data_IF_114182695723
#
_entry.id   IF_114182695723
#
_cell.length_a   1.000
_cell.length_b   1.000
_cell.length_c   1.000
_cell.angle_alpha   90.00
_cell.angle_beta   90.00
_cell.angle_gamma   90.00
#
_symmetry.space_group_name_H-M   'P 1'
#
loop_
_entity.id
_entity.type
_entity.pdbx_description
1 polymer ?
2 non-polymer ?
3 non-polymer ?
4 non-polymer ?
5 water ?
#
# COMPACT_ATOMS: atom_id res chain seq x y z
N UNK A 3 13.62 -17.18 11.30
CA UNK A 3 12.28 -17.74 11.67
C UNK A 3 11.26 -17.40 10.57
N UNK A 4 10.11 -18.07 10.58
CA UNK A 4 9.14 -18.03 9.45
C UNK A 4 7.98 -17.06 9.76
N UNK A 5 7.71 -16.12 8.85
CA UNK A 5 6.62 -15.11 8.97
C UNK A 5 5.75 -15.23 7.72
N UNK A 6 4.76 -16.10 7.79
CA UNK A 6 4.00 -16.54 6.59
C UNK A 6 2.56 -16.03 6.68
N UNK A 7 2.04 -15.66 5.52
CA UNK A 7 0.60 -15.36 5.37
C UNK A 7 0.03 -16.16 4.20
N UNK A 8 -1.30 -16.28 4.19
CA UNK A 8 -2.04 -16.72 2.99
C UNK A 8 -2.94 -15.58 2.53
N UNK A 9 -2.79 -15.21 1.27
CA UNK A 9 -3.68 -14.18 0.66
C UNK A 9 -4.82 -14.95 -0.03
N UNK A 10 -6.06 -14.42 0.08
CA UNK A 10 -7.26 -15.13 -0.39
C UNK A 10 -8.05 -14.17 -1.25
N UNK A 11 -9.13 -14.72 -1.84
CA UNK A 11 -10.04 -13.96 -2.73
C UNK A 11 -9.23 -13.29 -3.85
N UNK A 12 -8.24 -13.96 -4.42
CA UNK A 12 -7.33 -13.27 -5.37
C UNK A 12 -7.89 -13.33 -6.79
N UNK A 13 -8.88 -14.18 -7.07
CA UNK A 13 -9.26 -14.49 -8.45
C UNK A 13 -8.08 -14.94 -9.28
N UNK A 14 -8.15 -14.67 -10.56
CA UNK A 14 -7.08 -14.98 -11.53
C UNK A 14 -6.03 -13.88 -11.45
N UNK A 15 -4.76 -14.31 -11.47
CA UNK A 15 -3.59 -13.41 -11.42
C UNK A 15 -2.38 -14.10 -12.05
N UNK A 16 -1.44 -13.26 -12.40
CA UNK A 16 -0.12 -13.70 -12.87
C UNK A 16 0.89 -13.57 -11.73
N UNK A 17 1.85 -14.48 -11.64
CA UNK A 17 2.91 -14.39 -10.60
C UNK A 17 3.72 -13.10 -10.73
N UNK A 18 4.01 -12.63 -11.95
CA UNK A 18 4.74 -11.34 -12.17
C UNK A 18 4.01 -10.17 -11.53
N UNK A 19 2.69 -10.09 -11.78
CA UNK A 19 1.77 -9.03 -11.26
C UNK A 19 1.81 -9.07 -9.73
N UNK A 20 1.73 -10.28 -9.17
CA UNK A 20 1.64 -10.46 -7.70
C UNK A 20 2.98 -10.04 -7.09
N UNK A 21 4.05 -10.49 -7.68
CA UNK A 21 5.39 -10.21 -7.07
C UNK A 21 5.59 -8.66 -7.20
N UNK A 22 5.10 -8.02 -8.28
CA UNK A 22 5.12 -6.53 -8.46
C UNK A 22 4.39 -5.87 -7.29
N UNK A 23 3.15 -6.31 -7.03
CA UNK A 23 2.35 -5.75 -5.94
C UNK A 23 3.15 -5.79 -4.64
N UNK A 24 3.71 -6.97 -4.32
CA UNK A 24 4.28 -7.18 -2.97
C UNK A 24 5.61 -6.41 -2.87
N UNK A 25 6.44 -6.47 -3.91
CA UNK A 25 7.86 -6.04 -3.84
C UNK A 25 8.08 -4.64 -4.43
N UNK A 26 7.29 -4.18 -5.41
CA UNK A 26 7.50 -2.86 -6.05
C UNK A 26 6.50 -1.84 -5.52
N UNK A 27 5.22 -2.22 -5.47
CA UNK A 27 4.17 -1.30 -5.04
C UNK A 27 4.15 -1.18 -3.51
N UNK A 28 4.21 -2.29 -2.76
CA UNK A 28 4.07 -2.26 -1.28
C UNK A 28 5.37 -2.41 -0.53
N UNK A 29 6.46 -2.61 -1.28
CA UNK A 29 7.86 -2.61 -0.76
C UNK A 29 8.00 -3.62 0.37
N UNK A 30 7.37 -4.78 0.22
CA UNK A 30 7.59 -5.88 1.16
C UNK A 30 8.86 -6.61 0.78
N UNK A 31 9.56 -7.07 1.83
CA UNK A 31 10.74 -7.96 1.72
C UNK A 31 10.26 -9.41 1.75
N UNK A 32 9.94 -9.94 0.57
CA UNK A 32 9.35 -11.29 0.37
C UNK A 32 10.49 -12.31 0.22
N UNK A 33 10.46 -13.37 1.03
CA UNK A 33 11.46 -14.46 0.97
C UNK A 33 10.97 -15.61 0.09
N UNK A 34 9.63 -15.78 -0.03
CA UNK A 34 9.12 -16.97 -0.72
C UNK A 34 7.63 -16.74 -1.07
N UNK A 35 7.22 -17.27 -2.22
CA UNK A 35 5.78 -17.25 -2.64
C UNK A 35 5.43 -18.63 -3.17
N UNK A 36 4.32 -19.18 -2.70
CA UNK A 36 3.73 -20.41 -3.26
C UNK A 36 2.31 -20.07 -3.71
N UNK A 37 2.13 -19.93 -5.03
CA UNK A 37 0.82 -19.66 -5.67
C UNK A 37 0.75 -20.49 -6.94
N UNK A 38 0.84 -21.82 -6.80
CA UNK A 38 1.06 -22.68 -7.95
C UNK A 38 -0.08 -22.73 -8.95
N UNK A 39 -1.34 -22.47 -8.54
CA UNK A 39 -2.48 -22.55 -9.47
C UNK A 39 -2.69 -21.20 -10.15
N UNK A 40 -2.08 -20.13 -9.64
CA UNK A 40 -2.23 -18.76 -10.25
C UNK A 40 -3.68 -18.31 -10.15
N UNK A 41 -4.36 -18.80 -9.12
CA UNK A 41 -5.75 -18.35 -8.84
C UNK A 41 -6.09 -18.52 -7.37
N UNK A 42 -6.83 -17.51 -6.87
CA UNK A 42 -7.60 -17.52 -5.60
C UNK A 42 -6.70 -17.32 -4.38
N UNK A 43 -5.54 -17.99 -4.31
CA UNK A 43 -4.75 -17.96 -3.07
C UNK A 43 -3.25 -17.89 -3.38
N UNK A 44 -2.52 -17.33 -2.42
CA UNK A 44 -1.04 -17.27 -2.48
C UNK A 44 -0.51 -17.30 -1.05
N UNK A 45 0.44 -18.20 -0.81
CA UNK A 45 1.19 -18.18 0.45
C UNK A 45 2.45 -17.32 0.25
N UNK A 46 2.78 -16.51 1.24
CA UNK A 46 3.92 -15.56 1.14
C UNK A 46 4.63 -15.61 2.47
N UNK A 47 6.03 -15.58 2.36
CA UNK A 47 6.81 -15.45 3.60
C UNK A 47 7.74 -14.23 3.48
N UNK A 48 7.80 -13.47 4.62
CA UNK A 48 8.48 -12.15 4.73
C UNK A 48 9.75 -12.33 5.58
N UNK A 49 10.73 -11.47 5.34
CA UNK A 49 11.99 -11.59 6.10
C UNK A 49 11.74 -11.15 7.55
N UNK A 50 10.81 -10.23 7.80
CA UNK A 50 10.52 -9.73 9.16
C UNK A 50 9.04 -9.91 9.52
N UNK A 51 8.82 -10.06 10.82
CA UNK A 51 7.47 -10.02 11.43
C UNK A 51 6.80 -8.69 11.06
N UNK A 52 7.53 -7.58 11.10
CA UNK A 52 6.98 -6.24 10.76
C UNK A 52 6.29 -6.33 9.39
N UNK A 53 6.95 -6.85 8.35
CA UNK A 53 6.35 -6.91 6.99
C UNK A 53 5.14 -7.86 7.01
N UNK A 54 5.22 -8.96 7.77
CA UNK A 54 4.07 -9.92 7.88
C UNK A 54 2.89 -9.15 8.43
N UNK A 55 3.11 -8.39 9.49
CA UNK A 55 2.04 -7.59 10.14
C UNK A 55 1.53 -6.50 9.19
N UNK A 56 2.40 -5.96 8.45
CA UNK A 56 2.15 -4.89 7.44
C UNK A 56 1.29 -5.45 6.30
N UNK A 57 1.67 -6.65 5.87
CA UNK A 57 0.99 -7.33 4.77
C UNK A 57 -0.43 -7.58 5.27
N UNK A 58 -0.61 -8.01 6.52
CA UNK A 58 -2.02 -8.33 6.92
C UNK A 58 -2.86 -7.05 7.05
N UNK A 59 -2.29 -5.99 7.60
CA UNK A 59 -3.01 -4.68 7.71
C UNK A 59 -3.40 -4.13 6.32
N UNK A 60 -2.51 -4.24 5.36
CA UNK A 60 -2.68 -3.56 4.03
C UNK A 60 -3.58 -4.44 3.16
N UNK A 61 -3.25 -5.72 3.07
CA UNK A 61 -3.90 -6.58 2.06
C UNK A 61 -5.37 -6.85 2.39
N UNK A 62 -5.72 -6.89 3.66
CA UNK A 62 -7.16 -7.02 4.04
C UNK A 62 -7.94 -5.77 3.61
N UNK A 63 -8.68 -5.84 2.51
CA UNK A 63 -9.44 -4.69 2.01
C UNK A 63 -8.81 -4.07 0.77
N UNK A 64 -7.64 -4.57 0.37
CA UNK A 64 -6.90 -3.95 -0.75
C UNK A 64 -7.54 -4.39 -2.08
N UNK A 65 -7.98 -3.45 -2.89
CA UNK A 65 -8.58 -3.75 -4.20
C UNK A 65 -7.45 -3.95 -5.20
N UNK A 66 -7.42 -5.12 -5.81
CA UNK A 66 -6.35 -5.52 -6.75
C UNK A 66 -6.94 -6.45 -7.81
N UNK A 67 -6.70 -6.16 -9.09
CA UNK A 67 -7.09 -7.04 -10.19
C UNK A 67 -8.58 -7.43 -10.01
N UNK A 68 -9.43 -6.45 -9.71
CA UNK A 68 -10.92 -6.58 -9.65
C UNK A 68 -11.44 -7.17 -8.36
N UNK A 69 -10.57 -7.56 -7.42
CA UNK A 69 -10.93 -8.26 -6.18
C UNK A 69 -10.59 -7.41 -4.98
N UNK A 70 -11.33 -7.62 -3.91
CA UNK A 70 -11.00 -7.04 -2.59
C UNK A 70 -10.31 -8.15 -1.83
N UNK A 71 -8.97 -8.01 -1.70
CA UNK A 71 -8.21 -9.14 -1.14
C UNK A 71 -8.53 -9.34 0.35
N UNK A 72 -8.25 -10.54 0.82
CA UNK A 72 -8.23 -10.89 2.26
C UNK A 72 -6.85 -11.53 2.52
N UNK A 73 -6.43 -11.60 3.78
CA UNK A 73 -5.20 -12.32 4.14
C UNK A 73 -5.27 -12.79 5.58
N UNK A 74 -4.65 -13.91 5.86
CA UNK A 74 -4.54 -14.37 7.27
C UNK A 74 -3.15 -14.92 7.48
N UNK A 75 -2.71 -14.92 8.72
CA UNK A 75 -1.43 -15.62 9.08
C UNK A 75 -1.51 -17.08 8.62
N UNK A 76 -0.37 -17.70 8.34
CA UNK A 76 -0.29 -19.14 8.01
C UNK A 76 0.85 -19.73 8.82
N UNK A 77 0.72 -20.97 9.27
CA UNK A 77 1.69 -21.56 10.24
C UNK A 77 2.95 -22.06 9.51
N UNK A 78 4.10 -22.05 10.21
N UNK B 2 15.27 22.56 -9.01
CA UNK B 2 15.00 21.09 -8.84
C UNK B 2 13.51 20.78 -9.02
N UNK B 3 13.21 19.56 -9.46
CA UNK B 3 11.82 19.18 -9.83
C UNK B 3 11.07 18.85 -8.55
N UNK B 4 9.81 19.24 -8.55
CA UNK B 4 8.85 19.04 -7.43
C UNK B 4 7.97 17.87 -7.88
N UNK B 5 7.69 16.95 -6.96
CA UNK B 5 6.79 15.79 -7.16
C UNK B 5 5.73 15.86 -6.07
N UNK B 6 4.66 16.63 -6.35
CA UNK B 6 3.62 16.95 -5.33
C UNK B 6 2.32 16.22 -5.72
N UNK B 7 1.63 15.69 -4.72
CA UNK B 7 0.26 15.13 -4.92
C UNK B 7 -0.68 15.77 -3.90
N UNK B 8 -1.98 15.77 -4.23
CA UNK B 8 -3.01 16.17 -3.24
C UNK B 8 -3.86 14.93 -3.02
N UNK B 9 -3.97 14.51 -1.76
CA UNK B 9 -4.83 13.39 -1.33
C UNK B 9 -6.17 14.00 -0.95
N UNK B 10 -7.26 13.32 -1.35
CA UNK B 10 -8.61 13.89 -1.21
C UNK B 10 -9.53 12.83 -0.62
N UNK B 11 -10.72 13.30 -0.28
CA UNK B 11 -11.79 12.47 0.36
C UNK B 11 -11.24 11.82 1.63
N UNK B 12 -10.42 12.56 2.40
CA UNK B 12 -9.75 11.96 3.57
C UNK B 12 -10.63 11.99 4.79
N UNK B 13 -11.73 12.76 4.81
CA UNK B 13 -12.46 13.00 6.05
C UNK B 13 -11.57 13.55 7.16
N UNK B 14 -11.98 13.32 8.39
CA UNK B 14 -11.24 13.73 9.59
C UNK B 14 -10.10 12.75 9.76
N UNK B 15 -8.91 13.29 10.08
CA UNK B 15 -7.72 12.46 10.37
C UNK B 15 -6.80 13.29 11.26
N UNK B 16 -5.88 12.55 11.89
CA UNK B 16 -4.75 13.12 12.64
C UNK B 16 -3.50 13.18 11.78
N UNK B 17 -2.64 14.18 12.00
CA UNK B 17 -1.43 14.31 11.16
C UNK B 17 -0.45 13.15 11.48
N UNK B 18 -0.41 12.69 12.72
CA UNK B 18 0.39 11.52 13.12
C UNK B 18 0.02 10.26 12.34
N UNK B 19 -1.27 9.95 12.28
CA UNK B 19 -1.88 8.79 11.59
C UNK B 19 -1.47 8.85 10.11
N UNK B 20 -1.58 10.03 9.52
CA UNK B 20 -1.33 10.24 8.08
C UNK B 20 0.17 10.06 7.85
N UNK B 21 1.01 10.64 8.70
CA UNK B 21 2.48 10.49 8.56
C UNK B 21 2.84 9.00 8.67
N UNK B 22 2.23 8.29 9.64
CA UNK B 22 2.46 6.84 9.88
C UNK B 22 2.03 6.06 8.64
N UNK B 23 0.87 6.37 8.04
CA UNK B 23 0.42 5.68 6.81
C UNK B 23 1.50 5.83 5.72
N UNK B 24 1.95 7.05 5.46
CA UNK B 24 2.94 7.29 4.37
C UNK B 24 4.29 6.61 4.70
N UNK B 25 4.82 6.83 5.90
CA UNK B 25 6.24 6.50 6.21
C UNK B 25 6.33 5.05 6.66
N UNK B 26 5.44 4.59 7.49
CA UNK B 26 5.60 3.28 8.19
C UNK B 26 4.86 2.22 7.40
N UNK B 27 3.59 2.48 7.06
CA UNK B 27 2.78 1.44 6.40
C UNK B 27 3.20 1.31 4.92
N UNK B 28 3.40 2.41 4.20
CA UNK B 28 3.66 2.37 2.73
C UNK B 28 5.10 2.69 2.37
N UNK B 29 5.93 3.03 3.35
CA UNK B 29 7.42 3.15 3.17
C UNK B 29 7.77 4.26 2.18
N UNK B 30 7.02 5.37 2.21
CA UNK B 30 7.42 6.65 1.54
C UNK B 30 8.30 7.51 2.48
N UNK B 31 9.41 8.06 1.98
CA UNK B 31 10.13 9.17 2.64
C UNK B 31 9.76 10.45 1.91
N UNK B 32 8.79 11.09 2.46
CA UNK B 32 8.23 12.32 1.88
C UNK B 32 9.07 13.50 2.34
N UNK B 33 9.05 14.56 1.53
CA UNK B 33 9.88 15.76 1.76
C UNK B 33 9.05 16.82 2.47
N UNK B 34 7.72 16.78 2.30
CA UNK B 34 6.86 17.84 2.88
C UNK B 34 5.40 17.37 2.91
N UNK B 35 4.66 17.80 3.93
CA UNK B 35 3.21 17.57 4.05
C UNK B 35 2.55 18.89 4.44
N UNK B 36 1.50 19.30 3.74
CA UNK B 36 0.64 20.42 4.19
C UNK B 36 -0.81 19.90 4.29
N UNK B 37 -1.26 19.68 5.53
CA UNK B 37 -2.66 19.23 5.81
C UNK B 37 -3.17 20.02 7.01
N UNK B 38 -3.23 21.36 6.87
CA UNK B 38 -3.28 22.25 8.02
C UNK B 38 -4.63 22.14 8.74
N UNK B 39 -5.68 21.78 8.01
CA UNK B 39 -7.03 21.66 8.62
C UNK B 39 -7.27 20.28 9.25
N UNK B 40 -6.45 19.29 8.94
CA UNK B 40 -6.61 17.91 9.45
C UNK B 40 -7.98 17.36 9.01
N UNK B 41 -8.44 17.78 7.86
CA UNK B 41 -9.68 17.25 7.28
C UNK B 41 -9.65 17.37 5.77
N UNK B 42 -10.19 16.34 5.12
CA UNK B 42 -10.54 16.24 3.69
C UNK B 42 -9.33 16.10 2.77
N UNK B 43 -8.25 16.89 2.94
CA UNK B 43 -7.16 16.93 1.95
C UNK B 43 -5.79 17.00 2.64
N UNK B 44 -4.80 16.52 1.90
CA UNK B 44 -3.36 16.68 2.29
C UNK B 44 -2.54 16.84 1.04
N UNK B 45 -1.67 17.84 1.03
CA UNK B 45 -0.64 17.96 -0.02
C UNK B 45 0.67 17.28 0.45
N UNK B 46 1.27 16.50 -0.41
CA UNK B 46 2.52 15.76 -0.03
C UNK B 46 3.50 15.92 -1.16
N UNK B 47 4.80 16.07 -0.82
CA UNK B 47 5.87 16.08 -1.85
C UNK B 47 6.90 15.02 -1.51
N UNK B 48 7.04 14.31 -2.69
CA UNK B 48 7.99 13.08 -2.76
C UNK B 48 9.35 13.38 -3.40
N UNK B 49 10.31 12.49 -3.16
CA UNK B 49 11.75 12.63 -3.54
C UNK B 49 11.90 12.43 -5.06
N UNK B 50 11.00 11.67 -5.70
CA UNK B 50 11.12 11.21 -7.11
C UNK B 50 9.75 11.04 -7.79
N UNK B 51 9.73 11.10 -9.13
CA UNK B 51 8.55 10.73 -9.93
C UNK B 51 8.15 9.29 -9.57
N UNK B 52 9.11 8.39 -9.39
CA UNK B 52 8.83 6.96 -9.05
C UNK B 52 7.96 6.89 -7.79
N UNK B 53 8.35 7.61 -6.75
CA UNK B 53 7.65 7.67 -5.47
C UNK B 53 6.26 8.31 -5.64
N UNK B 54 6.21 9.44 -6.33
CA UNK B 54 4.93 10.12 -6.66
C UNK B 54 3.99 9.13 -7.35
N UNK B 55 4.47 8.37 -8.33
CA UNK B 55 3.60 7.51 -9.18
C UNK B 55 3.17 6.26 -8.40
N UNK B 56 3.91 5.83 -7.47
CA UNK B 56 3.53 4.72 -6.56
C UNK B 56 2.47 5.22 -5.56
N UNK B 57 2.63 6.39 -5.02
CA UNK B 57 1.69 6.98 -4.07
C UNK B 57 0.36 7.10 -4.84
N UNK B 58 0.40 7.62 -6.07
CA UNK B 58 -0.87 7.79 -6.83
C UNK B 58 -1.53 6.44 -7.08
N UNK B 59 -0.74 5.41 -7.36
CA UNK B 59 -1.26 4.06 -7.67
C UNK B 59 -1.86 3.42 -6.40
N UNK B 60 -1.24 3.63 -5.24
CA UNK B 60 -1.72 2.98 -3.97
C UNK B 60 -2.94 3.76 -3.46
N UNK B 61 -2.85 5.07 -3.39
CA UNK B 61 -3.82 5.87 -2.62
C UNK B 61 -5.16 5.97 -3.33
N UNK B 62 -5.19 5.99 -4.66
CA UNK B 62 -6.47 5.94 -5.41
C UNK B 62 -7.16 4.60 -5.14
N UNK B 63 -8.25 4.62 -4.35
CA UNK B 63 -8.97 3.38 -3.97
C UNK B 63 -8.60 2.82 -2.61
N UNK B 64 -7.65 3.42 -1.90
CA UNK B 64 -7.14 2.91 -0.59
C UNK B 64 -8.16 3.24 0.51
N UNK B 65 -8.54 2.24 1.29
CA UNK B 65 -9.46 2.32 2.43
C UNK B 65 -8.67 2.72 3.67
N UNK B 66 -8.96 3.91 4.19
CA UNK B 66 -8.20 4.49 5.30
C UNK B 66 -9.16 5.35 6.13
N UNK B 67 -9.25 5.09 7.44
CA UNK B 67 -9.97 5.91 8.41
C UNK B 67 -11.43 6.09 7.91
N UNK B 68 -12.00 5.00 7.40
CA UNK B 68 -13.42 4.95 6.99
C UNK B 68 -13.67 5.47 5.58
N UNK B 69 -12.66 5.99 4.90
CA UNK B 69 -12.84 6.59 3.56
C UNK B 69 -12.13 5.77 2.49
N UNK B 70 -12.55 5.99 1.26
CA UNK B 70 -11.92 5.44 0.04
C UNK B 70 -11.18 6.64 -0.55
N UNK B 71 -9.85 6.63 -0.37
CA UNK B 71 -9.09 7.84 -0.69
C UNK B 71 -9.05 8.03 -2.20
N UNK B 72 -8.75 9.25 -2.60
CA UNK B 72 -8.41 9.60 -3.99
C UNK B 72 -7.13 10.44 -3.95
N UNK B 73 -6.42 10.55 -5.06
CA UNK B 73 -5.23 11.42 -5.10
C UNK B 73 -4.96 11.87 -6.52
N UNK B 74 -4.42 13.09 -6.65
CA UNK B 74 -4.01 13.58 -7.98
C UNK B 74 -2.69 14.32 -7.84
N UNK B 75 -1.95 14.42 -8.93
CA UNK B 75 -0.77 15.32 -8.98
C UNK B 75 -1.26 16.71 -8.60
N UNK B 76 -0.36 17.49 -8.04
CA UNK B 76 -0.53 18.95 -7.79
C UNK B 76 0.66 19.72 -8.37
N UNK B 77 0.38 20.90 -8.88
CA UNK B 77 1.40 21.92 -9.30
C UNK B 77 1.99 22.62 -8.06
X LIG C 1 -8.49 -20.91 4.58
X LIG C 1 -7.87 -19.72 4.09
X LIG C 1 -10.00 -20.80 4.53
X LIG C 1 -8.09 -22.03 3.82
X LIG C 1 -8.09 -21.08 5.97
X LIG D 1 -10.96 -16.09 -5.67
X LIG E 1 0.72 -3.22 -8.16
X LIG F 1 -9.50 -5.66 8.04
X LIG G 1 -12.94 -3.45 -10.85
X LIG H 1 -10.69 -12.74 -11.28
X LIG I 1 2.09 -6.29 -13.83
X LIG J 1 2.29 -11.94 -24.26
X LIG K 1 1.58 -16.47 -14.08
X LIG L 1 -4.02 -17.00 -13.75
X LIG M 1 9.45 -17.93 -4.11
X LIG N 1 4.29 -21.10 -7.04
X LIG O 1 3.33 -24.85 -11.75
X LIG P 1 2.19 -11.58 -14.85
X LIG Q 1 3.72 -26.87 -0.15
X LIG R 1 -7.54 -0.50 0.67
X LIG S 1 7.76 -3.73 7.79
X LIG T 1 11.32 -10.00 12.63
X LIG U 1 5.20 -1.89 3.62
X LIG V 1 -3.48 -21.46 6.78
X LIG W 1 0.14 -5.18 -12.40
X LIG X 1 -7.07 -26.46 -2.97
X LIG Y 1 4.42 -24.76 -9.69
X LIG Z 1 -10.59 -17.36 -1.97
X LIG AA 1 -7.64 -0.59 -1.86
X LIG BA 1 11.06 -2.31 -5.63
X LIG CA 1 -9.30 2.75 11.92
X LIG CA 1 -9.66 2.86 10.53
X LIG CA 1 -10.04 3.72 12.69
X LIG CA 1 -7.87 3.01 12.05
X LIG CA 1 -9.56 1.42 12.36
X LIG DA 1 -13.60 14.43 2.93
X LIG EA 1 8.75 4.24 -4.74
X LIG FA 1 -5.90 19.29 5.72
X LIG GA 1 -2.50 5.31 9.67
X LIG HA 1 5.82 23.58 -3.84
X LIG IA 1 -15.22 1.56 7.34
X LIG JA 1 3.34 23.41 -1.37
X LIG KA 1 -15.63 7.11 0.93
X LIG LA 1 5.96 26.59 1.52
X LIG MA 1 -3.15 12.64 -11.36
X LIG NA 1 -3.66 1.26 6.31
X LIG OA 1 -3.64 16.13 14.12
X LIG PA 1 -5.25 0.82 -4.10
X LIG QA 1 -2.40 24.33 12.02
X LIG RA 1 6.60 12.26 9.93
X LIG SA 1 9.03 16.97 -4.20
X LIG TA 1 6.67 3.85 -9.29
X LIG UA 1 -3.34 4.91 12.46
X LIG VA 1 -7.58 2.99 8.76
X LIG WA 1 -11.03 2.10 7.12
X LIG XA 1 -2.55 11.62 15.07
X LIG YA 1 -10.69 18.16 13.60
X LIG ZA 1 -9.68 10.80 12.97
X LIG AB 1 -14.06 2.06 9.64
X LIG BB 1 -6.55 1.31 6.53
X LIG CB 1 -9.54 17.56 16.29
X LIG DB 1 -9.20 0.94 -6.59
X LIG EB 1 5.77 9.04 11.36
X LIG FB 1 -6.46 16.23 14.08
X LIG GB 1 10.85 17.83 -2.76
X LIG HB 1 1.66 -0.05 9.34
X LIG IB 1 -0.81 24.90 10.51
#
# INVERSE_FOLDING_TARGET
TSEIFKVEVKNMGYFGIGEFKKLLRNTLKFDVTKIKAPTRKEFAFVXFRSQEDQQRALEILNGYKWKGKVLKAHVAKASAD
TSEIFKVEVKNMGYFGIGEFKKLLRNTLKFDVTKIKAPTRKEFAFVXFRSQEDQQRALEILNGYKWKGKVLKAHVAKASAD
SO4 S O1 O2 O3 O4
CL CL
CL CL
CL CL
CL CL
CL CL
CL CL
CL CL
CL CL
CL CL
CL CL
CL CL
CL CL
CL CL
CL CL
CL CL
CL CL
CL CL
CL CL
NA NA
NA NA
NA NA
NA NA
NA NA
NA NA
NA NA
SO4 S O1 O2 O3 O4
CL CL
CL CL
CL CL
CL CL
CL CL
CL CL
CL CL
CL CL
CL CL
CL CL
CL CL
CL CL
CL CL
CL CL
CL CL
CL CL
CL CL
CL CL
CL CL
CL CL
CL CL
CL CL
CL CL
NA NA
NA NA
NA NA
NA NA
NA NA
NA NA
NA NA
NA NA
NA NA
#
